data_IF_170934603867
#
_entry.id   IF_170934603867
#
_cell.length_a   1.000
_cell.length_b   1.000
_cell.length_c   1.000
_cell.angle_alpha   90.00
_cell.angle_beta   90.00
_cell.angle_gamma   90.00
#
_symmetry.space_group_name_H-M   'P 1'
#
loop_
_entity.id
_entity.type
_entity.pdbx_description
1 polymer ?
#
# COMPACT_ATOMS: atom_id res chain seq x y z
N UNK A 1 20.90 -7.16 -7.44
CA UNK A 1 19.43 -6.69 -6.99
C UNK A 1 19.45 -6.92 -5.31
N UNK A 2 19.61 -5.83 -4.34
CA UNK A 2 18.93 -5.15 -3.13
C UNK A 2 17.53 -5.63 -2.93
N UNK A 3 17.09 -6.53 -2.15
CA UNK A 3 16.29 -7.11 -1.34
C UNK A 3 15.40 -6.09 -1.21
N UNK A 4 13.96 -5.64 -1.91
CA UNK A 4 13.23 -4.39 -1.38
C UNK A 4 12.80 -4.82 0.41
N UNK A 5 13.49 -3.44 1.04
CA UNK A 5 13.52 -3.36 2.62
C UNK A 5 11.56 -3.79 2.72
N UNK A 6 11.90 -4.88 4.10
CA UNK A 6 10.83 -5.40 4.32
C UNK A 6 9.32 -4.10 4.69
N UNK A 7 9.97 -3.33 5.70
CA UNK A 7 9.12 -2.16 6.09
C UNK A 7 8.59 -1.26 4.97
N UNK A 8 9.01 -1.23 3.79
CA UNK A 8 8.49 -0.57 2.66
C UNK A 8 7.75 -1.64 1.91
N UNK A 9 7.80 -2.70 1.48
CA UNK A 9 6.96 -4.17 1.38
C UNK A 9 6.18 -3.95 1.75
N UNK A 10 5.59 -3.52 3.41
CA UNK A 10 4.51 -3.65 4.19
C UNK A 10 3.83 -2.17 3.75
N UNK A 11 4.70 -1.44 3.77
CA UNK A 11 3.90 -0.26 3.41
C UNK A 11 3.57 -0.14 1.97
N UNK A 12 3.81 -0.67 1.09
CA UNK A 12 3.11 -0.79 -0.11
C UNK A 12 2.04 -1.78 -0.27
N UNK A 13 2.30 -2.82 0.67
CA UNK A 13 0.65 -3.61 0.75
C UNK A 13 -0.14 -3.14 1.27
N UNK A 14 -0.02 -2.23 3.00
CA UNK A 14 -0.78 -1.64 3.21
C UNK A 14 -1.62 -0.33 2.42
N UNK A 15 -1.38 0.06 1.45
CA UNK A 15 -1.27 1.17 0.68
C UNK A 15 -1.92 0.67 -0.71
N UNK A 16 -2.34 -0.79 -0.71
CA UNK A 16 -2.78 -1.09 -1.89
C UNK A 16 -1.97 -0.68 -3.28
N UNK A 17 -0.95 -0.50 -3.12
CA UNK A 17 0.73 -0.48 -3.83
C UNK A 17 1.15 -1.55 -4.68
N UNK A 18 1.11 -1.82 -5.55
CA UNK A 18 1.57 -3.42 -5.90
C UNK A 18 2.96 -3.09 -6.67
N UNK A 19 4.03 -4.39 -6.09
CA UNK A 19 5.44 -4.13 -5.97
C UNK A 19 5.74 -4.28 -7.77
N UNK A 20 5.16 -5.74 -7.73
CA UNK A 20 5.33 -6.58 -9.30
C UNK A 20 4.38 -6.22 -10.15
N UNK A 21 4.37 -6.55 -11.22
CA UNK A 21 3.37 -6.07 -12.04
C UNK A 21 3.63 -7.41 -13.80
N UNK A 22 2.83 -7.98 -14.11
CA UNK A 22 2.66 -8.78 -15.41
C UNK A 22 2.73 -7.81 -16.83
N UNK A 23 3.55 -8.16 -17.62
CA UNK A 23 3.33 -7.32 -18.72
C UNK A 23 2.38 -7.85 -19.96
N UNK A 24 1.78 -7.27 -20.81
CA UNK A 24 0.84 -7.79 -21.95
C UNK A 24 1.67 -9.32 -22.54
N UNK A 25 2.81 -9.39 -22.56
CA UNK A 25 4.00 -10.51 -23.48
C UNK A 25 3.99 -11.72 -22.46
N UNK A 26 3.44 -11.43 -20.54
CA UNK A 26 3.15 -12.40 -20.03
C UNK A 26 4.48 -12.37 -19.21
N UNK A 27 5.14 -11.25 -19.58
CA UNK A 27 6.98 -11.24 -17.90
C UNK A 27 6.60 -10.26 -16.76
N UNK A 28 6.86 -10.85 -15.92
CA UNK A 28 7.07 -10.33 -14.43
C UNK A 28 8.07 -9.27 -14.63
N UNK A 29 7.67 -7.81 -13.70
CA UNK A 29 8.53 -7.22 -13.71
C UNK A 29 8.37 -6.39 -12.41
N UNK A 30 9.39 -6.03 -11.85
CA UNK A 30 9.28 -5.31 -10.26
C UNK A 30 9.25 -3.94 -10.43
N UNK A 31 8.93 -3.00 -9.72
CA UNK A 31 8.98 -1.62 -9.35
C UNK A 31 10.04 -1.29 -8.32
N UNK A 32 10.80 -0.22 -8.86
CA UNK A 32 12.18 0.32 -8.73
C UNK A 32 11.79 0.96 -7.24
N UNK A 33 12.52 0.51 -6.04
CA UNK A 33 12.52 1.05 -4.81
C UNK A 33 12.09 2.80 -4.89
N UNK A 34 12.89 3.54 -5.88
CA UNK A 34 12.95 4.57 -6.04
C UNK A 34 11.63 5.17 -6.08
N UNK A 35 10.55 4.55 -7.28
CA UNK A 35 9.32 4.44 -8.05
C UNK A 35 8.73 4.43 -6.55
N UNK A 36 8.35 3.38 -6.08
CA UNK A 36 7.55 3.25 -4.88
C UNK A 36 8.02 3.95 -3.91
N UNK A 37 8.74 4.17 -3.59
CA UNK A 37 9.14 6.00 -2.36
C UNK A 37 8.28 7.12 -2.89
N UNK A 38 8.32 7.31 -4.19
CA UNK A 38 8.00 8.33 -5.47
C UNK A 38 6.28 8.52 -5.38
N UNK A 39 5.94 6.84 -5.46
CA UNK A 39 4.36 6.89 -5.88
C UNK A 39 3.55 7.02 -4.53
N UNK A 40 4.16 6.21 -3.21
CA UNK A 40 3.65 6.44 -1.65
C UNK A 40 3.69 7.95 -1.30
N UNK A 41 4.68 8.70 -1.50
CA UNK A 41 4.66 10.01 -1.43
C UNK A 41 3.39 11.12 -1.85
N UNK A 42 3.36 10.84 -3.01
CA UNK A 42 2.28 10.79 -3.75
C UNK A 42 0.84 10.55 -3.55
N UNK A 43 0.93 9.97 -2.74
CA UNK A 43 -0.72 9.47 -2.07
C UNK A 43 -0.67 9.64 -0.70
N UNK A 44 0.36 10.58 -0.25
CA UNK A 44 0.54 11.48 0.91
C UNK A 44 1.13 10.47 2.48
N UNK A 45 2.02 9.56 1.41
CA UNK A 45 2.53 8.05 2.57
C UNK A 45 4.08 8.17 2.40
N UNK A 46 4.76 9.28 3.79
CA UNK A 46 6.01 9.15 3.25
C UNK A 46 6.86 8.04 3.34
N UNK A 47 7.87 7.63 2.41
CA UNK A 47 9.05 6.49 2.67
C UNK A 47 9.96 6.83 2.46
N UNK A 48 10.72 8.28 3.02
CA UNK A 48 12.20 8.44 2.98
C UNK A 48 13.19 8.04 3.88
N UNK A 49 12.51 7.12 4.75
CA UNK A 49 13.63 6.69 5.75
C UNK A 49 12.81 5.86 6.69
N UNK A 50 13.29 4.65 7.11
CA UNK A 50 11.95 3.87 7.67
C UNK A 50 11.76 4.36 9.38
N UNK A 51 11.78 5.67 9.59
CA UNK A 51 11.08 6.65 10.55
C UNK A 51 9.61 6.90 10.11
N UNK A 52 10.01 7.51 9.05
CA UNK A 52 8.72 7.83 7.30
C UNK A 52 7.81 6.77 7.62
N UNK A 53 8.63 5.84 7.13
CA UNK A 53 7.48 4.45 6.77
C UNK A 53 6.91 4.33 7.95
N UNK A 54 7.52 4.06 9.45
CA UNK A 54 7.13 3.89 10.33
C UNK A 54 5.83 4.93 11.17
N UNK A 55 5.95 5.97 10.94
CA UNK A 55 4.81 7.09 10.94
C UNK A 55 3.60 6.69 9.97
N UNK A 56 4.02 6.53 8.74
CA UNK A 56 3.03 6.23 7.33
C UNK A 56 2.14 4.49 8.18
N UNK A 57 2.75 4.18 8.56
CA UNK A 57 2.04 2.79 8.92
C UNK A 57 1.19 3.34 10.04
N UNK A 58 1.82 3.86 10.74
CA UNK A 58 0.77 4.05 12.06
C UNK A 58 -0.15 4.96 11.83
N UNK A 59 -0.31 5.52 10.86
CA UNK A 59 -1.05 6.56 10.53
C UNK A 59 -2.60 5.90 9.48
N UNK A 60 -1.95 4.75 9.05
CA UNK A 60 -2.88 3.86 8.34
C UNK A 60 -3.57 2.93 9.14
N UNK A 61 -2.87 2.90 10.25
CA UNK A 61 -3.53 1.46 11.19
C UNK A 61 -4.78 2.77 12.23
N UNK A 62 -4.07 4.24 12.51
CA UNK A 62 -5.13 5.08 12.70
C UNK A 62 -6.48 5.06 11.95
N UNK A 63 -6.55 5.02 10.97
CA UNK A 63 -7.61 5.56 10.02
C UNK A 63 -8.30 3.92 9.68
N UNK A 64 -7.75 2.71 9.68
CA UNK A 64 -8.65 1.86 9.58
C UNK A 64 -8.98 1.38 11.02
N UNK A 65 -8.80 2.04 12.31
CA UNK A 65 -9.64 2.34 13.49
C UNK A 65 -10.29 3.09 13.73
N UNK A 66 -10.94 4.04 12.69
CA UNK A 66 -12.09 4.49 12.16
C UNK A 66 -12.88 3.73 11.61
N UNK A 67 -14.12 4.41 11.68
CA UNK A 67 -15.31 3.70 11.09
C UNK A 67 -15.53 3.75 9.96
N UNK A 68 -15.68 2.55 8.85
CA UNK A 68 -15.55 2.67 7.46
C UNK A 68 -16.31 3.78 7.25
N UNK A 69 -15.82 4.75 6.66
CA UNK A 69 -16.69 6.12 5.65
C UNK A 69 -17.96 5.62 4.77
N UNK A 70 -17.89 4.39 3.94
CA UNK A 70 -18.62 3.76 3.04
C UNK A 70 -19.11 2.19 3.11
N UNK A 71 -19.59 2.02 3.31
CA UNK A 71 -19.84 0.56 2.77
C UNK A 71 -20.98 0.51 1.97
N UNK A 72 -20.78 -0.91 0.55
CA UNK A 72 -21.36 -1.03 -0.51
C UNK A 72 -21.57 -2.45 -0.17
N UNK A 73 -23.15 -2.83 -0.54
CA UNK A 73 -23.61 -3.99 -0.59
C UNK A 73 -24.54 -4.14 -1.52
N UNK A 74 -24.31 -5.46 -2.24
CA UNK A 74 -25.41 -5.92 -3.04
C UNK A 74 -27.34 -5.96 -2.52
N UNK A 75 -28.00 -6.13 -3.10
CA UNK A 75 -29.43 -6.00 -2.47
C UNK A 75 -29.87 -7.60 -2.06
N UNK A 76 -30.20 -7.68 -0.78
CA UNK A 76 -30.47 -8.99 -0.05
C UNK A 76 -29.03 -10.09 0.28
N UNK A 77 -28.09 -9.27 0.27
CA UNK A 77 -26.84 -9.34 0.53
C UNK A 77 -26.67 -8.83 2.24
N UNK A 78 -25.73 -9.52 3.19
CA UNK A 78 -25.55 -9.36 4.70
C UNK A 78 -24.52 -8.78 4.58
N UNK A 79 -24.16 -7.95 5.08
CA UNK A 79 -22.81 -7.30 5.33
C UNK A 79 -22.71 -7.82 7.08
N UNK A 80 -21.51 -8.20 7.62
CA UNK A 80 -20.91 -8.47 8.72
C UNK A 80 -19.65 -7.13 9.17
N UNK A 81 -20.12 -6.24 9.93
CA UNK A 81 -19.57 -5.07 10.96
C UNK A 81 -18.75 -5.49 11.75
#
# INVERSE_FOLDING_TARGET
MSALPEALRTLCERAGVQIGWQDVFSRHHEVAESDLRAILGHLGLDAGDDDAIAASLARLDRETASSLPLLTADPGGRVAL
#
